data_IF_812860922382
#
_entry.id   IF_812860922382
#
_cell.length_a   1.000
_cell.length_b   1.000
_cell.length_c   1.000
_cell.angle_alpha   90.00
_cell.angle_beta   90.00
_cell.angle_gamma   90.00
#
_symmetry.space_group_name_H-M   'P 1'
#
loop_
_entity.id
_entity.type
_entity.pdbx_description
1 polymer ?
#
# COMPACT_ATOMS: atom_id res chain seq x y z
N UNK A 1 3.10 -3.61 -26.85
CA UNK A 1 3.87 -4.49 -26.72
C UNK A 1 3.36 -5.72 -25.45
N UNK A 2 2.77 -6.80 -26.34
CA UNK A 2 1.96 -7.35 -25.57
C UNK A 2 3.33 -8.76 -24.96
N UNK A 3 4.01 -8.78 -23.64
CA UNK A 3 4.63 -9.81 -22.94
C UNK A 3 4.14 -10.87 -22.31
N UNK A 4 4.35 -11.92 -23.67
CA UNK A 4 3.90 -13.48 -23.09
C UNK A 4 4.65 -13.37 -21.97
N UNK A 5 3.82 -13.58 -20.55
CA UNK A 5 4.65 -14.26 -19.65
C UNK A 5 4.73 -15.57 -19.96
N UNK A 6 6.29 -16.10 -19.83
CA UNK A 6 6.80 -17.55 -19.46
C UNK A 6 5.29 -18.41 -19.29
N UNK A 7 5.05 -20.09 -19.72
CA UNK A 7 4.61 -20.69 -18.88
C UNK A 7 5.30 -21.19 -18.18
N UNK A 8 4.75 -20.46 -16.82
CA UNK A 8 5.60 -21.16 -15.63
C UNK A 8 4.59 -22.85 -15.35
N UNK A 9 5.42 -23.45 -15.57
CA UNK A 9 5.02 -24.90 -14.43
C UNK A 9 5.41 -25.01 -13.72
N UNK A 10 5.07 -24.93 -12.44
CA UNK A 10 5.29 -25.21 -10.85
C UNK A 10 5.74 -26.92 -10.96
N UNK A 11 7.08 -26.71 -10.24
CA UNK A 11 6.61 -28.85 -10.15
C UNK A 11 5.83 -29.34 -8.93
N UNK A 12 5.37 -30.98 -9.52
CA UNK A 12 4.40 -30.84 -8.83
C UNK A 12 4.24 -30.87 -6.92
N UNK A 13 5.93 -31.17 -6.73
CA UNK A 13 6.10 -30.72 -5.04
C UNK A 13 5.53 -29.10 -5.03
N UNK A 14 6.26 -28.35 -5.62
CA UNK A 14 5.96 -27.00 -5.61
C UNK A 14 4.14 -26.38 -5.34
N UNK A 15 3.53 -27.01 -6.27
CA UNK A 15 1.93 -27.20 -6.23
C UNK A 15 1.74 -27.32 -5.63
N UNK A 16 1.55 -28.45 -4.70
CA UNK A 16 1.32 -29.15 -3.49
C UNK A 16 1.27 -28.25 -2.28
N UNK A 17 2.98 -27.78 -2.39
CA UNK A 17 2.93 -26.54 -1.14
C UNK A 17 2.48 -25.55 -0.98
N UNK A 18 2.42 -25.03 -2.16
CA UNK A 18 1.33 -23.91 -2.89
C UNK A 18 -0.52 -24.28 -2.19
N UNK A 19 -0.85 -25.59 -2.27
CA UNK A 19 -2.52 -26.27 -2.40
C UNK A 19 -1.86 -25.86 -0.83
N UNK A 20 -1.28 -26.28 -0.03
CA UNK A 20 -1.27 -27.03 1.56
C UNK A 20 -1.14 -25.82 2.13
N UNK A 21 -0.62 -24.40 1.53
CA UNK A 21 -0.62 -23.21 1.96
C UNK A 21 -1.85 -22.45 2.14
N UNK A 22 -2.65 -22.60 0.91
CA UNK A 22 -3.94 -21.97 0.92
C UNK A 22 -5.29 -22.51 1.72
N UNK A 23 -4.73 -24.34 2.11
CA UNK A 23 -5.36 -24.91 2.75
C UNK A 23 -5.65 -24.54 4.49
N UNK A 24 -3.94 -23.70 4.81
CA UNK A 24 -3.66 -24.32 6.15
C UNK A 24 -4.23 -22.38 6.55
N UNK A 25 -4.24 -21.49 5.80
CA UNK A 25 -4.37 -20.26 6.07
C UNK A 25 -6.20 -19.73 5.60
N UNK A 26 -6.86 -21.00 5.40
CA UNK A 26 -8.20 -20.73 4.88
C UNK A 26 -8.93 -20.25 3.80
N UNK A 27 -7.70 -19.97 2.78
CA UNK A 27 -8.06 -18.96 1.58
C UNK A 27 -9.28 -20.20 0.72
N UNK A 28 -8.64 -21.28 0.79
CA UNK A 28 -9.56 -22.31 0.29
C UNK A 28 -10.85 -22.34 0.82
N UNK A 29 -11.14 -22.43 1.75
CA UNK A 29 -12.65 -21.95 2.76
C UNK A 29 -13.10 -20.85 2.26
N UNK A 30 -12.57 -19.87 2.47
CA UNK A 30 -13.39 -18.33 2.46
C UNK A 30 -13.47 -17.80 0.96
N UNK A 31 -12.81 -18.90 -0.68
CA UNK A 31 -12.73 -18.79 -1.08
C UNK A 31 -14.71 -19.66 -1.82
N UNK A 32 -14.65 -20.81 -1.17
CA UNK A 32 -15.61 -21.86 -1.16
C UNK A 32 -16.90 -21.59 -0.95
N UNK A 33 -16.40 -20.70 0.16
CA UNK A 33 -17.85 -20.01 0.93
C UNK A 33 -18.54 -18.82 0.21
N UNK A 34 -17.66 -17.71 -0.25
CA UNK A 34 -17.78 -16.60 -1.19
C UNK A 34 -18.40 -17.06 -2.31
N UNK A 35 -17.89 -18.14 -2.61
CA UNK A 35 -18.75 -18.63 -3.94
C UNK A 35 -20.23 -19.45 -4.36
N UNK A 36 -20.01 -20.41 -2.50
CA UNK A 36 -21.56 -20.71 -2.37
C UNK A 36 -22.49 -19.52 -2.16
N UNK A 37 -21.94 -18.50 -1.67
CA UNK A 37 -23.26 -17.73 -0.98
C UNK A 37 -23.42 -16.64 -2.04
N UNK A 38 -22.38 -16.43 -3.27
CA UNK A 38 -23.09 -15.87 -4.51
C UNK A 38 -23.63 -16.64 -5.08
N UNK A 39 -23.79 -18.01 -5.23
CA UNK A 39 -24.47 -18.73 -5.97
C UNK A 39 -26.09 -19.07 -5.34
N UNK A 40 -26.51 -19.08 -3.92
CA UNK A 40 -27.31 -18.74 -2.78
C UNK A 40 -28.27 -18.15 -2.77
N UNK A 41 -27.63 -16.73 -3.59
CA UNK A 41 -28.11 -15.12 -3.52
C UNK A 41 -28.92 -15.52 -4.50
N UNK A 42 -30.60 -15.08 -4.20
CA UNK A 42 -31.72 -15.04 -4.78
C UNK A 42 -31.68 -13.75 -5.94
N UNK A 43 -31.02 -12.60 -6.15
CA UNK A 43 -30.86 -11.30 -6.48
C UNK A 43 -29.50 -11.07 -6.92
N UNK A 44 -28.91 -11.52 -7.97
CA UNK A 44 -27.49 -11.40 -8.32
C UNK A 44 -27.18 -10.31 -8.35
N UNK A 45 -26.26 -10.03 -7.75
CA UNK A 45 -25.30 -8.74 -7.94
C UNK A 45 -24.73 -8.09 -9.14
N UNK A 46 -25.07 -7.03 -9.87
CA UNK A 46 -24.91 -6.91 -11.18
C UNK A 46 -23.05 -6.36 -11.90
N UNK A 47 -22.20 -6.71 -10.85
CA UNK A 47 -21.22 -6.94 -10.40
C UNK A 47 -20.71 -7.86 -9.55
N UNK A 48 -20.53 -8.90 -9.77
CA UNK A 48 -20.13 -10.12 -9.13
C UNK A 48 -18.68 -10.10 -8.30
N UNK A 49 -17.81 -9.44 -9.17
CA UNK A 49 -16.23 -8.75 -8.46
C UNK A 49 -16.39 -8.13 -7.26
N UNK A 50 -16.83 -6.68 -7.25
CA UNK A 50 -17.55 -6.20 -6.37
C UNK A 50 -17.58 -6.88 -5.23
N UNK A 51 -18.96 -7.87 -5.62
CA UNK A 51 -19.75 -8.79 -4.25
C UNK A 51 -18.52 -9.81 -3.45
N UNK A 52 -17.97 -10.14 -4.80
CA UNK A 52 -16.27 -11.33 -4.02
C UNK A 52 -15.11 -10.46 -3.21
N UNK A 53 -15.39 -9.44 -3.70
CA UNK A 53 -13.95 -8.43 -3.20
C UNK A 53 -14.94 -7.95 -1.45
N UNK A 54 -15.59 -7.65 -1.17
CA UNK A 54 -16.18 -7.16 -0.03
C UNK A 54 -16.90 -8.44 0.85
N UNK A 55 -17.13 -9.41 0.20
CA UNK A 55 -17.41 -10.52 0.71
C UNK A 55 -16.44 -11.47 1.56
N UNK A 56 -14.91 -11.44 0.73
CA UNK A 56 -13.94 -11.31 1.35
C UNK A 56 -12.97 -10.84 2.18
N UNK A 57 -13.23 -9.41 1.90
CA UNK A 57 -12.94 -8.56 2.99
C UNK A 57 -14.04 -8.51 3.84
N UNK A 58 -14.95 -8.94 3.98
CA UNK A 58 -16.13 -9.03 5.35
C UNK A 58 -15.65 -10.78 5.83
N UNK A 59 -15.55 -11.07 5.39
CA UNK A 59 -14.93 -13.10 6.11
C UNK A 59 -13.44 -12.58 6.64
N UNK A 60 -12.60 -11.80 6.24
CA UNK A 60 -11.12 -11.29 6.84
C UNK A 60 -11.20 -10.38 7.78
N UNK A 61 -12.61 -10.00 8.17
CA UNK A 61 -12.73 -8.87 9.92
C UNK A 61 -12.40 -8.06 8.89
N UNK A 62 -12.24 -7.41 7.73
CA UNK A 62 -11.91 -5.97 7.26
C UNK A 62 -12.88 -5.18 6.41
N UNK A 63 -12.90 -4.07 6.85
CA UNK A 63 -13.78 -2.69 6.42
C UNK A 63 -14.12 -3.19 4.79
N UNK A 64 -14.93 -2.96 4.36
CA UNK A 64 -15.25 -3.02 2.88
C UNK A 64 -14.79 -2.00 1.87
N UNK A 65 -14.99 -2.02 1.01
CA UNK A 65 -14.28 -0.91 0.44
C UNK A 65 -15.35 0.06 0.12
N UNK A 66 -16.45 -0.23 0.22
CA UNK A 66 -18.23 0.74 0.26
C UNK A 66 -17.67 1.08 1.71
N UNK A 67 -17.27 0.82 2.57
CA UNK A 67 -17.23 1.40 3.83
C UNK A 67 -15.96 2.49 4.06
N UNK A 68 -14.78 1.85 3.64
CA UNK A 68 -14.13 2.60 3.29
C UNK A 68 -13.59 3.94 2.71
N UNK A 69 -14.86 3.81 1.58
CA UNK A 69 -15.39 5.08 0.79
C UNK A 69 -16.40 5.73 1.46
N UNK A 70 -17.09 5.65 2.22
CA UNK A 70 -18.05 6.49 2.96
C UNK A 70 -17.23 6.92 4.39
N UNK A 71 -16.23 6.51 4.53
CA UNK A 71 -15.38 7.18 5.68
C UNK A 71 -14.52 7.76 4.93
N UNK A 72 -14.08 7.87 3.82
CA UNK A 72 -13.54 9.09 2.98
C UNK A 72 -13.97 10.61 2.63
N UNK A 73 -15.44 9.78 2.07
CA UNK A 73 -16.54 10.53 2.14
C UNK A 73 -16.42 11.81 3.25
N UNK A 74 -17.43 11.06 4.21
CA UNK A 74 -17.49 11.52 5.43
C UNK A 74 -16.05 12.60 6.46
N UNK A 75 -15.02 12.10 5.46
CA UNK A 75 -13.98 13.12 6.31
C UNK A 75 -13.43 13.89 5.66
N UNK A 76 -13.74 13.87 4.60
CA UNK A 76 -13.61 14.69 3.26
C UNK A 76 -14.96 16.26 3.35
N UNK A 77 -15.94 15.70 3.55
CA UNK A 77 -16.87 16.67 4.19
C UNK A 77 -16.80 17.45 5.37
N UNK A 78 -16.24 16.47 5.78
CA UNK A 78 -15.65 17.41 7.60
C UNK A 78 -14.95 18.29 7.93
N UNK A 79 -13.82 17.93 6.77
CA UNK A 79 -13.06 18.93 6.61
C UNK A 79 -13.28 19.99 5.76
N UNK A 80 -14.73 20.34 4.87
CA UNK A 80 -14.62 21.28 4.27
C UNK A 80 -15.63 22.03 5.09
N UNK A 81 -16.60 21.42 5.71
CA UNK A 81 -17.76 22.04 6.67
C UNK A 81 -16.56 22.68 7.56
N UNK A 82 -15.34 22.32 8.35
CA UNK A 82 -14.20 23.03 9.63
C UNK A 82 -13.48 24.13 8.36
N UNK A 83 -13.06 23.99 7.68
CA UNK A 83 -12.43 25.19 6.78
C UNK A 83 -12.80 25.89 5.95
N UNK A 84 -14.67 25.78 5.97
CA UNK A 84 -15.56 27.05 5.47
C UNK A 84 -16.03 27.48 7.13
N UNK A 85 -16.07 27.26 8.54
CA UNK A 85 -16.11 27.45 9.65
C UNK A 85 -14.95 28.75 9.61
N UNK A 86 -14.05 28.16 9.30
CA UNK A 86 -12.75 28.85 9.82
C UNK A 86 -12.50 30.43 8.91
N UNK A 87 -12.98 30.05 7.47
CA UNK A 87 -13.03 31.12 6.88
C UNK A 87 -13.81 32.08 7.68
N UNK A 88 -15.51 31.70 7.78
CA UNK A 88 -15.99 32.67 8.37
C UNK A 88 -15.84 33.27 9.32
N UNK A 89 -14.98 32.61 10.49
CA UNK A 89 -14.71 33.38 11.65
C UNK A 89 -13.40 34.06 11.33
N UNK A 90 -12.76 34.06 10.37
CA UNK A 90 -11.32 34.86 9.98
C UNK A 90 -11.56 36.04 9.52
N UNK A 91 -12.56 36.64 9.26
CA UNK A 91 -12.91 37.61 8.59
C UNK A 91 -13.68 38.76 9.37
N UNK A 92 -13.27 38.95 10.69
CA UNK A 92 -13.25 39.77 11.69
C UNK A 92 -11.84 39.99 12.34
N UNK A 93 -10.86 40.25 11.73
CA UNK A 93 -9.54 41.22 12.07
C UNK A 93 -8.79 41.37 11.07
N UNK A 94 -9.21 43.41 10.96
CA UNK A 94 -7.77 43.70 10.30
C UNK A 94 -7.80 43.86 9.19
N UNK A 95 -7.96 44.86 8.01
CA UNK A 95 -7.85 44.64 6.61
C UNK A 95 -5.98 45.52 6.37
N UNK A 96 -5.69 45.24 5.33
CA UNK A 96 -4.34 45.78 4.48
C UNK A 96 -3.87 46.89 4.94
N UNK A 97 -2.67 47.01 5.26
CA UNK A 97 -1.39 48.27 4.60
C UNK A 97 -0.08 47.10 5.65
N UNK A 98 0.73 47.62 4.56
CA UNK A 98 1.46 48.33 3.01
C UNK A 98 3.05 48.08 3.16
N UNK A 99 3.31 48.26 1.81
CA UNK A 99 5.12 48.65 1.54
C UNK A 99 5.79 47.42 2.08
N UNK A 100 6.54 46.19 1.50
CA UNK A 100 7.82 46.69 0.55
C UNK A 100 9.60 46.68 1.19
N UNK A 101 10.51 46.68 0.50
CA UNK A 101 11.73 46.38 1.21
C UNK A 101 11.95 45.01 1.88
N UNK A 102 13.03 43.91 1.49
CA UNK A 102 14.08 44.62 0.44
C UNK A 102 14.73 43.65 -0.12
N UNK A 103 14.77 43.23 -1.62
CA UNK A 103 15.93 42.56 -2.39
C UNK A 103 17.17 43.59 -2.31
N UNK A 104 17.57 42.77 -1.29
CA UNK A 104 19.65 42.13 -2.31
C UNK A 104 20.18 41.97 -2.22
N UNK A 105 20.88 40.59 -3.19
CA UNK A 105 22.58 40.64 -2.90
C UNK A 105 23.11 39.90 -1.94
N UNK A 106 24.18 38.86 -2.13
CA UNK A 106 24.73 38.57 -3.43
C UNK A 106 25.39 37.17 -3.31
N UNK A 107 26.13 36.68 -4.01
CA UNK A 107 27.58 35.64 -4.17
C UNK A 107 27.02 34.15 -3.71
N UNK A 108 27.05 33.74 -5.00
CA UNK A 108 27.59 32.26 -5.36
C UNK A 108 29.50 33.30 -5.82
N UNK A 109 30.40 32.26 -5.59
CA UNK A 109 30.68 30.83 -6.63
C UNK A 109 31.79 30.30 -6.25
N UNK A 110 31.68 29.21 -7.26
CA UNK A 110 33.07 28.24 -7.05
C UNK A 110 34.41 27.63 -6.42
N UNK A 111 34.76 26.38 -6.33
CA UNK A 111 35.11 25.90 -7.11
C UNK A 111 35.94 24.58 -6.76
N UNK A 112 36.63 24.01 -6.60
CA UNK A 112 36.86 22.97 -7.80
C UNK A 112 36.70 21.45 -7.45
N UNK A 113 36.17 20.02 -8.52
CA UNK A 113 37.01 18.99 -8.16
C UNK A 113 36.77 17.83 -7.13
N UNK A 114 36.73 16.37 -7.04
CA UNK A 114 37.34 15.63 -8.18
C UNK A 114 36.70 14.65 -7.88
N UNK A 115 36.48 13.66 -9.56
CA UNK A 115 35.73 12.36 -9.69
C UNK A 115 37.22 11.66 -10.32
N UNK A 116 37.65 10.59 -9.41
CA UNK A 116 37.42 8.91 -10.26
C UNK A 116 36.65 8.05 -9.76
N UNK A 117 37.00 7.17 -10.53
CA UNK A 117 36.81 5.42 -10.44
C UNK A 117 37.40 4.63 -9.54
N UNK A 118 37.04 3.56 -9.16
CA UNK A 118 37.58 2.17 -9.02
C UNK A 118 37.05 1.39 -7.73
N UNK A 119 35.83 0.89 -7.58
CA UNK A 119 36.53 -0.91 -7.74
C UNK A 119 36.78 -1.46 -6.37
N UNK A 120 35.83 -1.95 -5.78
CA UNK A 120 36.17 -4.17 -5.46
C UNK A 120 36.73 -3.79 -3.75
N UNK A 121 36.00 -4.88 -2.76
CA UNK A 121 36.81 -5.44 -1.77
C UNK A 121 36.51 -4.27 -0.49
N UNK A 122 36.30 -4.83 0.77
CA UNK A 122 36.37 -6.04 1.24
C UNK A 122 35.51 -5.97 3.03
N UNK A 123 34.87 -7.33 3.40
CA UNK A 123 35.70 -7.71 4.94
C UNK A 123 34.88 -7.36 5.79
N UNK A 124 33.31 -8.42 6.31
CA UNK A 124 33.27 -8.99 7.62
C UNK A 124 33.72 -8.46 9.16
N UNK A 125 32.46 -8.89 10.09
CA UNK A 125 33.26 -10.15 10.93
C UNK A 125 31.60 -10.17 11.68
N UNK A 126 32.29 -11.70 12.86
CA UNK A 126 31.46 -12.08 13.88
C UNK A 126 30.96 -13.85 13.40
N UNK A 127 31.24 -14.64 13.87
CA UNK A 127 32.02 -15.23 14.93
C UNK A 127 31.56 -17.10 15.11
N UNK A 128 32.48 -18.07 15.71
CA UNK A 128 32.46 -19.25 15.90
C UNK A 128 31.86 -19.33 16.87
N UNK A 129 31.09 -20.63 17.99
CA UNK A 129 32.39 -22.00 17.83
C UNK A 129 31.64 -23.32 17.86
N UNK A 130 31.96 -24.27 17.51
CA UNK A 130 32.24 -25.43 17.56
C UNK A 130 31.86 -26.63 18.56
N UNK A 131 31.45 -27.33 18.33
CA UNK A 131 32.38 -28.58 17.71
C UNK A 131 31.19 -29.99 17.51
N UNK A 132 31.77 -31.23 16.57
CA UNK A 132 31.49 -32.52 16.15
C UNK A 132 31.06 -33.19 17.63
N UNK A 133 31.48 -34.83 17.00
CA UNK A 133 31.02 -35.40 16.08
C UNK A 133 29.82 -36.54 16.10
N UNK A 134 29.53 -37.43 14.87
CA UNK A 134 28.95 -38.73 14.81
C UNK A 134 29.71 -39.73 14.69
N UNK A 135 30.11 -40.45 15.96
CA UNK A 135 29.93 -42.13 15.65
C UNK A 135 30.13 -42.67 16.70
#
# INVERSE_FOLDING_TARGET
MTSTNPSFKPSEGKREEFRKYLEKTGVMDALTKTLVNLHEEVDKPDDALEYIRDRLATIAGLETYRQLQNRVNEAEERIRELEAQLQGEGKTEVPEEGAAAAELEEQAPAEVEETPKAEDTDLIPEENPEETPQD
#
